data_IF_464366110646
#
_entry.id   IF_464366110646
#
_cell.length_a   1.000
_cell.length_b   1.000
_cell.length_c   1.000
_cell.angle_alpha   90.00
_cell.angle_beta   90.00
_cell.angle_gamma   90.00
#
_symmetry.space_group_name_H-M   'P 1'
#
loop_
_entity.id
_entity.type
_entity.pdbx_description
1 polymer ?
#
# COMPACT_ATOMS: atom_id res chain seq x y z
N UNK A 1 -18.89 3.99 23.46
CA UNK A 1 -19.03 1.97 22.80
C UNK A 1 -18.96 2.62 21.27
N UNK A 2 -17.67 2.12 20.72
CA UNK A 2 -17.63 2.10 19.07
C UNK A 2 -17.90 3.24 18.34
N UNK A 3 -17.71 4.08 17.98
CA UNK A 3 -17.46 5.76 16.94
C UNK A 3 -17.52 4.39 15.77
N UNK A 4 -18.49 4.80 14.49
CA UNK A 4 -18.55 3.93 13.20
C UNK A 4 -17.05 4.02 12.84
N UNK A 5 -16.09 3.64 12.22
CA UNK A 5 -15.23 4.40 11.82
C UNK A 5 -15.89 4.45 9.84
N UNK A 6 -16.44 5.46 9.78
CA UNK A 6 -16.49 5.42 8.17
C UNK A 6 -15.12 5.28 7.69
N UNK A 7 -15.24 4.06 7.35
CA UNK A 7 -13.96 3.50 6.29
C UNK A 7 -13.58 4.23 5.01
N UNK A 8 -12.85 5.07 4.69
CA UNK A 8 -12.81 5.61 3.12
C UNK A 8 -13.15 4.79 2.18
N UNK A 9 -13.78 4.85 1.55
CA UNK A 9 -14.64 4.10 0.88
C UNK A 9 -13.48 3.34 0.09
N UNK A 10 -13.12 2.11 0.04
CA UNK A 10 -11.94 1.63 -0.71
C UNK A 10 -11.99 2.12 -2.46
N UNK A 11 -11.01 2.83 -2.30
CA UNK A 11 -10.67 2.06 -3.74
C UNK A 11 -10.80 1.41 -4.25
N UNK A 12 -11.58 0.54 -5.20
CA UNK A 12 -12.13 -0.59 -5.69
C UNK A 12 -10.20 -0.72 -6.41
N UNK A 13 -9.92 -1.14 -5.57
CA UNK A 13 -8.01 -2.35 -5.80
C UNK A 13 -8.98 -3.27 -6.29
N UNK A 14 -9.13 -2.89 -8.09
CA UNK A 14 -9.92 -4.41 -8.73
C UNK A 14 -9.32 -5.40 -8.42
N UNK A 15 -9.80 -6.63 -8.11
CA UNK A 15 -9.25 -7.88 -7.74
C UNK A 15 -8.79 -8.94 -8.76
N UNK A 16 -8.24 -8.18 -9.65
CA UNK A 16 -7.50 -8.98 -10.64
C UNK A 16 -5.88 -8.58 -10.08
N UNK A 17 -5.29 -9.90 -9.59
CA UNK A 17 -3.58 -9.44 -9.32
C UNK A 17 -2.95 -8.57 -10.17
N UNK A 18 -3.16 -7.30 -9.80
CA UNK A 18 -2.54 -6.31 -10.57
C UNK A 18 -0.89 -6.43 -10.47
N UNK A 19 -0.23 -6.51 -11.67
CA UNK A 19 1.43 -6.72 -11.28
C UNK A 19 1.74 -5.64 -10.74
N UNK A 20 1.21 -4.20 -10.80
CA UNK A 20 1.72 -2.68 -10.43
C UNK A 20 1.56 -2.65 -9.06
N UNK A 21 2.28 -2.80 -8.30
CA UNK A 21 2.13 -2.40 -6.44
C UNK A 21 2.59 -0.80 -5.96
N UNK A 22 1.83 -0.16 -5.79
CA UNK A 22 2.69 0.88 -4.59
C UNK A 22 2.99 0.61 -3.65
N UNK A 23 4.32 0.58 -3.99
CA UNK A 23 4.96 0.54 -2.14
C UNK A 23 5.43 1.68 -1.33
N UNK A 24 5.09 1.53 -0.17
CA UNK A 24 5.61 2.65 0.43
C UNK A 24 6.84 2.32 1.78
N UNK A 25 7.55 1.04 1.49
CA UNK A 25 8.16 0.75 2.29
C UNK A 25 9.00 -0.79 2.04
N UNK A 26 9.87 -0.93 2.11
CA UNK A 26 10.77 -2.51 1.77
C UNK A 26 11.49 -2.39 3.20
N UNK A 27 11.18 -2.82 4.27
CA UNK A 27 12.13 -3.46 5.52
C UNK A 27 12.51 -4.77 5.16
N UNK A 28 13.49 -5.50 5.74
CA UNK A 28 14.28 -6.26 6.61
C UNK A 28 13.75 -6.79 7.94
N UNK A 29 13.34 -5.92 8.76
CA UNK A 29 12.83 -6.60 9.72
C UNK A 29 11.48 -6.72 9.21
N UNK A 30 10.66 -7.52 9.80
CA UNK A 30 9.45 -8.02 9.47
C UNK A 30 8.09 -6.69 10.45
N UNK A 31 8.91 -6.58 11.56
CA UNK A 31 7.68 -6.02 12.60
C UNK A 31 7.90 -4.27 12.38
N UNK A 32 9.20 -3.80 11.25
CA UNK A 32 8.89 -2.21 11.12
C UNK A 32 8.05 -2.36 9.63
N UNK A 33 7.81 -3.47 8.78
CA UNK A 33 6.87 -3.41 8.04
C UNK A 33 5.29 -3.75 8.99
N UNK A 34 5.31 -4.19 9.58
CA UNK A 34 3.74 -4.56 10.57
C UNK A 34 4.04 -2.82 11.18
N UNK A 35 4.65 -2.35 11.45
CA UNK A 35 4.14 -1.02 12.30
C UNK A 35 3.87 -0.26 11.25
N UNK A 36 4.52 -0.04 9.77
CA UNK A 36 4.31 0.91 9.07
C UNK A 36 2.55 0.80 8.35
N UNK A 37 2.52 -0.58 8.26
CA UNK A 37 0.55 -1.03 7.98
C UNK A 37 -0.37 -0.46 9.04
N UNK A 38 0.25 -0.33 10.66
CA UNK A 38 -0.65 -0.40 11.64
C UNK A 38 -0.40 1.26 11.66
N UNK A 39 0.39 1.77 11.40
CA UNK A 39 0.69 3.40 11.07
C UNK A 39 -0.70 4.04 9.52
N UNK A 40 -0.42 2.86 8.69
CA UNK A 40 -1.34 3.37 7.33
C UNK A 40 -2.65 2.81 7.64
N UNK A 41 -2.92 2.28 8.29
CA UNK A 41 -4.47 1.92 8.78
C UNK A 41 -5.27 2.55 9.80
N UNK A 42 -4.39 3.40 10.86
CA UNK A 42 -4.93 4.10 11.89
C UNK A 42 -5.12 5.56 10.35
N UNK A 43 -4.57 5.70 9.35
CA UNK A 43 -4.50 7.06 8.39
C UNK A 43 -5.61 6.53 7.64
N UNK A 44 -6.36 5.45 8.14
CA UNK A 44 -8.02 5.46 7.08
C UNK A 44 -7.06 4.50 5.38
N UNK A 45 -6.09 4.31 5.52
CA UNK A 45 -5.98 3.28 4.72
C UNK A 45 -5.71 1.74 4.71
N UNK A 46 -5.35 1.09 3.47
CA UNK A 46 -5.67 -0.30 3.50
C UNK A 46 -4.61 -0.88 2.89
N UNK A 47 -3.60 -0.36 3.45
CA UNK A 47 -1.66 -1.92 3.17
C UNK A 47 -2.16 -2.91 3.10
N UNK A 48 -1.15 -3.37 2.50
CA UNK A 48 -0.92 -4.82 2.54
C UNK A 48 0.61 -5.41 2.47
N UNK A 49 0.53 -6.52 3.37
CA UNK A 49 2.37 -7.05 3.42
C UNK A 49 2.35 -8.24 1.85
N UNK A 50 3.20 -7.56 1.13
CA UNK A 50 3.70 -8.47 -0.11
C UNK A 50 4.33 -9.95 0.30
N UNK A 51 4.22 -10.63 -0.30
CA UNK A 51 5.40 -12.12 -0.48
C UNK A 51 6.41 -11.83 -0.27
N UNK A 52 6.91 -12.16 1.10
CA UNK A 52 8.62 -11.56 1.43
C UNK A 52 9.43 -11.99 0.24
N UNK A 53 10.03 -11.04 -0.24
CA UNK A 53 11.64 -11.34 -1.81
C UNK A 53 12.80 -11.12 -0.68
N UNK A 54 13.14 -12.43 -0.62
CA UNK A 54 14.62 -12.53 0.02
C UNK A 54 14.06 -12.20 1.18
N UNK A 55 15.16 -11.09 1.56
CA UNK A 55 15.02 -10.71 2.97
C UNK A 55 14.15 -9.51 3.43
N UNK A 56 13.50 -8.83 2.39
CA UNK A 56 12.36 -7.67 2.52
C UNK A 56 11.22 -7.64 2.45
N UNK A 57 10.48 -7.51 3.12
CA UNK A 57 8.98 -8.06 3.59
C UNK A 57 8.60 -5.76 3.15
N UNK A 58 8.02 -5.84 1.94
CA UNK A 58 7.66 -4.58 1.21
C UNK A 58 6.08 -4.78 1.97
N UNK A 59 5.94 -3.22 2.16
CA UNK A 59 4.27 -2.89 2.22
C UNK A 59 3.96 -2.04 1.00
N UNK A 60 2.63 -2.47 0.38
CA UNK A 60 1.70 -1.99 -0.77
C UNK A 60 0.47 -1.14 -0.26
N UNK A 61 0.20 -0.49 -0.44
CA UNK A 61 -0.88 0.83 -0.29
C UNK A 61 -2.12 -0.29 -1.44
N UNK A 62 -1.92 -0.49 -2.32
CA UNK A 62 -2.60 -1.28 -3.78
C UNK A 62 -1.88 -1.88 -4.71
N UNK A 63 -2.49 -2.53 -5.44
CA UNK A 63 -2.21 -3.49 -6.70
C UNK A 63 -3.05 -2.83 -7.64
N UNK A 64 -2.44 -2.65 -9.07
CA UNK A 64 -3.14 -1.93 -10.13
C UNK A 64 -2.96 -2.91 -11.43
N UNK A 65 -3.59 -3.40 -12.82
CA UNK A 65 -3.24 -4.31 -13.51
C UNK A 65 -2.59 -3.29 -14.39
N UNK A 66 -2.73 -1.74 -14.97
CA UNK A 66 -1.44 -1.13 -15.45
C UNK A 66 -1.23 -0.29 -14.79
N UNK A 67 0.29 0.31 -15.58
CA UNK A 67 1.15 0.62 -14.71
C UNK A 67 0.78 3.02 -14.47
N UNK A 68 0.15 3.10 -15.40
CA UNK A 68 -0.42 4.82 -15.25
C UNK A 68 -1.21 4.45 -14.18
N UNK A 69 -2.21 3.61 -13.92
CA UNK A 69 -3.66 3.78 -12.83
C UNK A 69 -2.44 3.71 -11.70
N UNK A 70 -1.63 2.68 -11.40
CA UNK A 70 -0.91 2.50 -9.98
C UNK A 70 0.17 4.21 -9.87
N UNK A 71 0.45 4.83 -10.96
CA UNK A 71 1.33 6.16 -10.80
C UNK A 71 0.20 7.21 -10.86
N UNK A 72 -0.94 7.14 -11.50
CA UNK A 72 -1.91 7.91 -10.69
C UNK A 72 -2.30 8.75 -9.63
N UNK A 73 -2.40 7.00 -8.64
CA UNK A 73 -3.50 6.87 -7.47
C UNK A 73 -1.99 6.96 -6.73
N UNK A 74 -0.87 6.63 -6.97
CA UNK A 74 0.37 7.18 -5.71
C UNK A 74 0.88 8.32 -5.91
N UNK A 75 0.72 8.94 -6.93
CA UNK A 75 0.49 10.57 -7.08
C UNK A 75 -0.58 11.46 -5.83
N UNK A 76 -1.28 10.58 -5.48
CA UNK A 76 -2.81 11.23 -4.92
C UNK A 76 -2.10 10.83 -3.45
N UNK A 77 -1.58 10.05 -3.61
CA UNK A 77 -1.16 8.73 -1.98
C UNK A 77 0.37 9.72 -1.27
N UNK A 78 1.31 10.03 -2.39
CA UNK A 78 2.40 11.17 -2.36
C UNK A 78 2.06 12.15 -1.82
N UNK A 79 1.12 12.73 -2.19
CA UNK A 79 0.69 14.20 -1.75
C UNK A 79 -0.04 13.83 0.15
N UNK A 80 -0.74 13.20 0.15
CA UNK A 80 -1.58 13.12 1.11
C UNK A 80 -0.82 12.51 2.47
N UNK A 81 0.15 11.64 2.12
CA UNK A 81 1.19 10.88 3.05
C UNK A 81 2.55 11.34 3.69
N UNK A 82 3.28 12.52 2.46
CA UNK A 82 3.99 13.08 2.48
C UNK A 82 5.40 11.80 2.54
N UNK A 83 5.30 11.05 2.13
CA UNK A 83 6.32 9.56 2.23
C UNK A 83 6.71 9.66 0.49
N UNK A 84 7.69 8.68 0.60
CA UNK A 84 8.24 8.42 -0.63
C UNK A 84 7.50 6.91 -1.27
N UNK A 85 6.81 7.37 -2.31
CA UNK A 85 6.10 6.18 -3.11
C UNK A 85 6.43 5.67 -4.30
N UNK A 86 7.14 4.40 -4.35
CA UNK A 86 7.01 4.07 -5.87
C UNK A 86 6.10 2.99 -6.22
N UNK A 87 6.03 2.75 -7.65
CA UNK A 87 5.36 2.02 -8.39
C UNK A 87 6.55 0.60 -8.64
N UNK A 88 5.87 -0.44 -7.98
CA UNK A 88 6.95 -1.70 -8.14
C UNK A 88 6.02 -2.61 -9.06
N UNK A 89 6.50 -2.99 -10.40
CA UNK A 89 6.30 -4.27 -11.36
C UNK A 89 6.40 -6.01 -9.98
N UNK A 90 5.48 -6.25 -9.81
CA UNK A 90 5.45 -7.79 -9.40
C UNK A 90 5.38 -8.57 -10.20
N UNK A 91 6.06 -9.85 -10.78
CA UNK A 91 5.66 -11.08 -11.28
C UNK A 91 5.45 -12.07 -10.13
#
# INVERSE_FOLDING_TARGET
MATPHAKPAGVPLSAAAGQYHIISGSFTVPGNAEKQVSQLRNKGLNPELLPKRGKYTMVSLGSYAAKNEAVSAMNQLRARLEQDLWVMKIE
#
